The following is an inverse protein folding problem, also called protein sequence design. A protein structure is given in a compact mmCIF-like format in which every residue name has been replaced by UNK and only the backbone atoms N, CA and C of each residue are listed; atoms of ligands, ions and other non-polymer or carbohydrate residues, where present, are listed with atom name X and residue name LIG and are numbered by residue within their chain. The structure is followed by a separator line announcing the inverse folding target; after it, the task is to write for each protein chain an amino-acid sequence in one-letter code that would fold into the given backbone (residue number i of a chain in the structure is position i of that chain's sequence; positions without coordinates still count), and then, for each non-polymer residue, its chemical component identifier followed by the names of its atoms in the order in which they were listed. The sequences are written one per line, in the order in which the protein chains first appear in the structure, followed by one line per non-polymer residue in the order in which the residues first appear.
data_IF_213250011330
#
_entry.id   IF_213250011330
#
_cell.length_a   1.000
_cell.length_b   1.000
_cell.length_c   1.000
_cell.angle_alpha   90.00
_cell.angle_beta   90.00
_cell.angle_gamma   90.00
#
_symmetry.space_group_name_H-M   'P 1'
#
loop_
_entity.id
_entity.type
_entity.pdbx_description
1 polymer ?
#
# COMPACT_ATOMS: atom_id res chain seq x y z
N UNK A 1 -28.11 -4.57 -1.29
CA UNK A 1 -27.47 -2.78 -0.64
C UNK A 1 -26.72 -3.12 0.48
N UNK A 2 -27.85 -3.59 1.36
CA UNK A 2 -26.61 -3.61 3.13
C UNK A 2 -25.74 -4.21 3.25
N UNK A 3 -25.83 -5.74 2.43
CA UNK A 3 -24.61 -6.53 2.86
C UNK A 3 -23.40 -6.10 2.18
N UNK A 4 -22.93 -5.29 0.86
CA UNK A 4 -21.75 -4.71 1.02
C UNK A 4 -20.93 -3.38 1.68
N UNK A 5 -22.45 -2.70 2.35
CA UNK A 5 -21.77 -1.88 3.51
C UNK A 5 -21.24 -2.29 4.63
N UNK A 6 -22.10 -3.15 5.16
CA UNK A 6 -21.81 -4.29 6.54
C UNK A 6 -20.42 -4.88 6.21
N UNK A 7 -19.90 -5.78 4.75
CA UNK A 7 -18.76 -5.88 4.86
C UNK A 7 -17.61 -4.34 5.00
N UNK A 8 -17.69 -3.34 4.09
CA UNK A 8 -16.86 -2.48 4.13
C UNK A 8 -16.35 -2.59 5.70
N UNK A 9 -17.44 -1.67 6.30
CA UNK A 9 -17.42 -1.54 7.91
C UNK A 9 -16.96 -2.24 8.78
N UNK A 10 -17.65 -3.49 8.88
CA UNK A 10 -17.45 -4.79 9.40
C UNK A 10 -15.84 -5.43 9.59
N UNK A 11 -15.19 -5.20 8.21
CA UNK A 11 -13.75 -6.37 7.95
C UNK A 11 -13.01 -5.16 7.60
N UNK A 12 -13.18 -4.04 5.99
CA UNK A 12 -12.27 -3.59 5.61
C UNK A 12 -11.58 -2.62 6.82
N UNK A 13 -12.55 -1.56 7.33
CA UNK A 13 -12.09 -0.53 8.28
C UNK A 13 -11.06 -0.95 9.04
N UNK A 14 -11.76 -2.04 10.13
CA UNK A 14 -10.96 -2.73 11.24
C UNK A 14 -9.59 -2.99 10.33
N UNK A 15 -9.08 -3.59 9.02
CA UNK A 15 -8.10 -3.91 9.04
C UNK A 15 -7.43 -2.77 8.59
N UNK A 16 -7.80 -1.73 8.18
CA UNK A 16 -6.95 -0.60 7.79
C UNK A 16 -6.42 0.13 8.94
N UNK A 17 -7.54 0.23 9.91
CA UNK A 17 -6.98 0.37 11.10
C UNK A 17 -5.61 0.07 12.26
N UNK A 18 -6.22 -1.31 11.62
CA UNK A 18 -4.84 -1.96 12.51
C UNK A 18 -3.91 -1.99 11.81
N UNK A 19 -3.88 -2.15 10.62
CA UNK A 19 -2.47 -1.47 9.54
C UNK A 19 -1.76 -0.15 10.09
N UNK A 20 -2.61 1.19 9.73
CA UNK A 20 -2.40 2.16 10.46
C UNK A 20 -1.81 2.41 11.90
N UNK A 21 -2.37 1.85 13.16
CA UNK A 21 -1.79 1.52 13.99
C UNK A 21 -0.47 1.13 13.92
N UNK A 22 -0.58 -0.17 13.76
CA UNK A 22 0.68 -0.79 13.68
C UNK A 22 1.97 -0.12 13.45
N UNK A 23 2.18 0.84 12.66
CA UNK A 23 3.19 1.80 12.49
C UNK A 23 3.64 3.10 12.61
N UNK A 24 2.37 3.54 13.29
CA UNK A 24 1.97 4.89 13.92
C UNK A 24 2.51 4.79 15.41
N UNK A 25 3.01 6.39 16.04
CA UNK A 25 3.30 6.58 16.96
C UNK A 25 2.44 5.70 18.30
N UNK A 26 1.23 5.55 18.03
CA UNK A 26 0.48 5.10 18.90
C UNK A 26 0.66 3.99 19.87
N UNK A 27 1.22 2.80 18.92
CA UNK A 27 1.93 1.50 19.23
C UNK A 27 3.57 1.96 20.06
N UNK A 28 3.64 0.67 20.73
CA UNK A 28 4.73 1.24 21.70
C UNK A 28 6.21 0.69 20.53
N UNK A 29 6.92 1.96 20.71
CA UNK A 29 8.21 1.67 19.89
C UNK A 29 8.83 0.83 19.56
N UNK A 30 9.46 -0.72 20.37
CA UNK A 30 9.56 -1.79 20.78
C UNK A 30 9.07 -2.42 19.74
N UNK A 31 8.01 -2.57 19.66
CA UNK A 31 7.06 -3.47 18.95
C UNK A 31 6.77 -2.74 17.87
N UNK A 32 6.80 -1.62 17.37
CA UNK A 32 6.56 -0.99 16.12
C UNK A 32 7.77 -1.40 15.15
N UNK A 33 8.83 -1.36 15.70
CA UNK A 33 10.60 -1.50 15.21
C UNK A 33 10.45 -3.04 14.90
N UNK A 34 9.94 -3.45 15.70
CA UNK A 34 9.96 -5.09 15.49
C UNK A 34 9.33 -5.48 14.37
N UNK A 35 8.13 -4.78 14.59
CA UNK A 35 7.10 -5.43 12.96
C UNK A 35 7.68 -4.91 11.98
N UNK A 36 8.89 -3.43 12.04
CA UNK A 36 8.72 -3.02 10.74
C UNK A 36 10.10 -3.66 9.91
N UNK A 37 10.48 -4.19 11.28
CA UNK A 37 12.16 -5.02 10.57
C UNK A 37 11.42 -6.11 9.95
N UNK A 38 10.84 -6.79 10.53
CA UNK A 38 9.87 -7.82 10.31
C UNK A 38 9.26 -8.38 9.10
N UNK A 39 8.69 -7.19 8.25
CA UNK A 39 7.72 -6.51 6.81
C UNK A 39 8.89 -6.45 6.03
N UNK A 40 10.40 -5.61 6.72
CA UNK A 40 11.23 -5.58 5.68
C UNK A 40 11.97 -6.45 5.13
N UNK A 41 12.33 -7.73 6.06
CA UNK A 41 13.06 -9.04 5.77
C UNK A 41 11.78 -9.53 5.01
N UNK A 42 10.82 -9.87 5.36
CA UNK A 42 10.00 -10.24 4.41
C UNK A 42 9.66 -10.08 2.93
N UNK A 43 9.76 -8.81 2.65
CA UNK A 43 9.74 -8.03 1.29
C UNK A 43 10.82 -8.42 0.86
N UNK A 44 11.97 -8.36 1.33
CA UNK A 44 13.25 -8.14 0.60
C UNK A 44 13.65 -9.88 0.46
N UNK A 45 13.20 -11.11 1.16
CA UNK A 45 13.23 -12.40 1.20
C UNK A 45 11.66 -12.95 -0.03
N UNK A 46 11.27 -12.23 -0.31
CA UNK A 46 9.93 -12.47 -1.69
C UNK A 46 10.90 -11.68 -2.63
N UNK A 47 11.37 -10.42 -2.63
CA UNK A 47 12.07 -9.73 -3.82
C UNK A 47 13.29 -10.81 -4.49
N UNK A 48 14.40 -11.36 -3.20
CA UNK A 48 15.08 -12.14 -3.81
C UNK A 48 14.73 -13.66 -4.03
N UNK A 49 13.20 -14.45 -4.19
CA UNK A 49 13.06 -15.13 -4.23
C UNK A 49 12.84 -15.42 -5.66
N UNK A 50 12.53 -14.23 -7.01
CA UNK A 50 12.36 -13.32 -8.17
C UNK A 50 13.01 -13.24 -8.79
N UNK A 51 13.78 -14.05 -9.70
CA UNK A 51 14.89 -13.27 -10.47
C UNK A 51 14.93 -11.90 -10.64
N UNK A 52 13.89 -11.47 -11.53
CA UNK A 52 13.79 -10.86 -12.64
C UNK A 52 13.10 -9.51 -11.77
N UNK A 53 12.94 -9.31 -10.19
CA UNK A 53 13.01 -8.65 -9.14
C UNK A 53 14.57 -8.16 -9.37
N UNK A 54 15.30 -8.72 -8.58
CA UNK A 54 16.75 -8.95 -8.42
C UNK A 54 17.12 -7.91 -9.69
N UNK A 55 17.13 -8.16 -10.97
CA UNK A 55 17.27 -7.51 -12.12
C UNK A 55 17.53 -5.80 -12.34
N UNK A 56 15.79 -5.72 -11.66
CA UNK A 56 15.19 -4.56 -11.36
C UNK A 56 16.12 -3.46 -10.38
N UNK A 57 16.26 -4.22 -9.41
CA UNK A 57 15.98 -3.46 -7.94
C UNK A 57 17.27 -2.91 -7.81
N UNK A 58 18.27 -4.37 -7.79
CA UNK A 58 19.96 -4.08 -8.06
C UNK A 58 20.80 -2.85 -8.50
N UNK A 59 19.95 -2.40 -9.59
CA UNK A 59 20.58 -1.55 -10.58
C UNK A 59 19.94 -0.19 -10.20
N UNK A 60 18.71 -0.23 -9.36
CA UNK A 60 18.22 0.83 -8.65
C UNK A 60 19.04 1.65 -7.58
N UNK A 61 18.84 0.61 -6.93
CA UNK A 61 19.81 0.92 -5.65
C UNK A 61 21.35 1.53 -5.96
N UNK A 62 22.20 1.08 -7.05
CA UNK A 62 23.61 1.19 -7.51
C UNK A 62 23.13 2.55 -7.91
N UNK A 63 22.49 2.99 -8.39
CA UNK A 63 21.91 4.43 -8.86
C UNK A 63 21.48 5.06 -7.83
N UNK A 64 20.78 4.69 -6.52
CA UNK A 64 20.80 5.52 -5.74
C UNK A 64 22.07 5.68 -4.83
N UNK A 65 22.62 4.61 -4.71
CA UNK A 65 24.13 4.72 -3.78
C UNK A 65 25.18 4.48 -4.73
N UNK A 66 26.00 5.33 -5.80
CA UNK A 66 26.95 4.89 -6.71
C UNK A 66 28.37 4.19 -5.54
N UNK A 67 28.81 3.18 -5.87
CA UNK A 67 29.89 2.30 -5.23
C UNK A 67 29.28 1.53 -4.43
N UNK A 68 28.10 1.33 -4.22
CA UNK A 68 27.70 0.23 -3.10
C UNK A 68 28.07 -1.30 -3.19
N UNK A 69 28.97 -2.28 -2.06
CA UNK A 69 29.15 -3.55 -2.86
C UNK A 69 27.25 -4.56 -2.70
N UNK A 70 27.20 -4.97 -3.97
CA UNK A 70 26.81 -5.82 -3.76
C UNK A 70 26.26 -6.75 -2.69
N UNK A 71 27.54 -7.14 -1.66
CA UNK A 71 26.83 -7.85 -0.66
C UNK A 71 25.81 -6.80 0.24
N UNK A 72 25.95 -5.33 -0.17
CA UNK A 72 25.31 -4.59 0.80
C UNK A 72 23.91 -4.10 0.15
N UNK A 73 23.58 -4.40 -0.95
CA UNK A 73 22.30 -3.94 -1.38
C UNK A 73 21.29 -4.43 -0.33
N UNK A 74 21.33 -5.74 -0.39
CA UNK A 74 19.65 -6.14 0.85
C UNK A 74 19.80 -5.30 1.98
N UNK A 75 20.97 -5.14 2.63
CA UNK A 75 20.96 -4.23 3.58
C UNK A 75 20.36 -3.13 3.57
N UNK A 76 21.02 -2.07 2.58
CA UNK A 76 20.54 -1.19 2.10
C UNK A 76 19.26 -1.08 2.03
N UNK A 77 18.68 -1.78 1.31
CA UNK A 77 17.17 -2.12 0.46
C UNK A 77 16.70 -2.35 2.25
N UNK A 78 16.51 -3.31 3.45
CA UNK A 78 16.43 -3.23 4.09
C UNK A 78 16.22 -1.54 5.13
N UNK A 79 16.96 -0.81 5.16
CA UNK A 79 17.16 0.35 5.48
C UNK A 79 16.01 1.16 5.33
N UNK A 80 16.08 1.25 4.00
CA UNK A 80 15.27 1.96 2.98
C UNK A 80 13.85 1.62 3.39
N UNK A 81 13.24 0.43 3.25
CA UNK A 81 11.90 -0.26 3.76
C UNK A 81 11.68 0.83 4.97
N UNK A 82 12.49 0.58 6.50
CA UNK A 82 12.38 0.85 7.51
C UNK A 82 12.28 2.04 7.54
N UNK A 83 12.88 3.25 6.63
CA UNK A 83 12.64 4.38 6.77
C UNK A 83 11.64 5.17 6.21
N UNK A 84 11.04 4.03 4.73
CA UNK A 84 9.83 4.52 4.56
C UNK A 84 8.34 4.11 5.55
N UNK A 85 8.76 2.90 6.09
CA UNK A 85 7.84 2.61 7.19
C UNK A 85 7.52 3.68 8.48
N UNK A 86 8.48 4.41 8.46
CA UNK A 86 8.84 5.46 9.35
C UNK A 86 8.46 6.89 9.09
N UNK A 87 8.39 7.24 8.11
CA UNK A 87 8.06 8.75 7.27
C UNK A 87 7.54 8.81 6.16
N UNK A 88 7.37 7.72 5.49
CA UNK A 88 6.27 7.86 4.12
C UNK A 88 5.57 7.07 4.23
N UNK A 89 5.07 5.88 4.95
CA UNK A 89 4.05 5.43 4.72
C UNK A 89 2.60 5.79 4.29
N UNK A 90 2.26 5.23 3.43
CA UNK A 90 0.48 5.17 2.56
C UNK A 90 0.07 4.31 2.76
N UNK A 91 -1.34 4.41 2.60
CA UNK A 91 -2.34 3.39 2.71
C UNK A 91 -3.00 3.65 1.29
N UNK A 92 -2.86 2.46 0.24
CA UNK A 92 -3.83 2.52 -0.89
C UNK A 92 -4.78 1.40 -1.13
N UNK A 93 -6.24 1.52 -1.04
CA UNK A 93 -7.32 0.69 -0.90
C UNK A 93 -7.48 0.67 -2.42
N UNK A 94 -7.56 -0.59 -2.64
CA UNK A 94 -8.44 -1.06 -4.43
C UNK A 94 -9.51 -1.09 -4.25
N UNK A 95 -11.06 -1.55 -4.74
CA UNK A 95 -11.82 -2.23 -4.53
C UNK A 95 -12.74 -1.27 -5.96
N UNK A 96 -13.67 -2.52 -6.26
CA UNK A 96 -14.84 -1.89 -7.12
C UNK A 96 -15.53 -1.18 -6.92
N UNK A 97 -15.63 -0.75 -5.89
CA UNK A 97 -16.89 0.23 -5.26
C UNK A 97 -16.37 0.61 -3.66
N UNK A 98 -16.49 2.20 -4.24
CA UNK A 98 -15.86 2.99 -3.04
C UNK A 98 -16.82 4.31 -2.78
N UNK A 99 -17.74 4.72 -1.96
CA UNK A 99 -18.79 5.73 -1.76
C UNK A 99 -17.47 6.92 -1.05
N UNK A 100 -18.15 8.41 -1.65
CA UNK A 100 -17.39 9.67 -1.18
C UNK A 100 -17.37 9.96 0.67
N UNK A 101 -18.45 8.96 1.50
CA UNK A 101 -18.53 9.18 3.00
C UNK A 101 -18.03 8.37 3.45
N UNK A 102 -17.35 6.84 3.06
CA UNK A 102 -16.49 5.94 3.07
C UNK A 102 -14.86 6.31 2.79
N UNK A 103 -14.97 7.02 1.85
CA UNK A 103 -13.91 7.33 1.25
C UNK A 103 -13.30 8.48 2.62
N UNK A 104 -14.45 9.51 2.26
CA UNK A 104 -14.10 10.60 3.96
C UNK A 104 -13.80 10.02 5.13
N UNK A 105 -14.76 9.39 5.26
CA UNK A 105 -14.60 8.47 7.08
C UNK A 105 -13.38 7.86 6.74
N UNK A 106 -12.57 6.66 5.70
CA UNK A 106 -11.53 6.33 5.74
C UNK A 106 -10.19 7.72 6.08
N UNK A 107 -10.23 8.29 5.20
CA UNK A 107 -9.36 9.54 4.83
C UNK A 107 -9.30 9.86 6.70
N UNK A 108 -10.36 10.85 7.15
CA UNK A 108 -10.18 11.32 8.65
C UNK A 108 -9.66 10.25 9.16
N UNK A 109 -10.00 9.26 9.80
CA UNK A 109 -9.61 7.77 10.70
C UNK A 109 -8.12 7.78 10.13
N UNK A 110 -7.64 7.77 9.03
CA UNK A 110 -6.24 7.03 9.18
C UNK A 110 -5.84 8.69 9.21
N UNK A 111 -5.48 9.70 8.81
CA UNK A 111 -5.01 11.01 9.20
C UNK A 111 -4.90 11.04 10.84
N UNK A 112 -5.85 10.60 11.69
CA UNK A 112 -5.24 10.35 13.09
C UNK A 112 -3.85 9.62 13.13
N UNK A 113 -3.73 9.03 12.98
CA UNK A 113 -2.38 8.01 12.86
C UNK A 113 -1.16 8.69 12.48
N UNK A 114 -0.22 9.04 13.26
CA UNK A 114 0.73 9.95 13.01
C UNK A 114 2.01 8.90 13.19
N UNK A 115 3.48 9.15 11.59
CA UNK A 115 4.32 8.77 11.93
C UNK A 115 5.48 9.35 12.52
N UNK A 116 6.85 8.90 13.25
CA UNK A 116 7.48 9.25 14.08
C UNK A 116 7.95 10.77 13.59
N UNK A 117 8.12 11.33 12.20
CA UNK A 117 8.20 12.70 11.58
C UNK A 117 6.86 13.70 11.96
N UNK A 118 6.33 12.88 13.16
CA UNK A 118 4.76 13.66 12.89
C UNK A 118 3.75 13.80 11.86
N UNK A 119 3.93 13.53 10.46
CA UNK A 119 2.92 13.32 9.62
C UNK A 119 2.17 12.47 9.56
N UNK A 120 0.79 12.81 9.09
CA UNK A 120 -0.19 11.62 9.41
C UNK A 120 0.03 10.90 8.39
N UNK A 121 -0.29 9.18 8.52
CA UNK A 121 -0.10 8.00 7.47
C UNK A 121 -1.66 8.62 6.47
N UNK A 122 -1.00 8.74 5.05
CA UNK A 122 -1.96 9.56 3.98
C UNK A 122 -2.32 8.07 3.65
N UNK A 123 -4.11 8.66 3.34
CA UNK A 123 -5.14 7.56 2.31
C UNK A 123 -5.49 7.48 1.18
N UNK A 124 -5.47 6.83 0.20
CA UNK A 124 -5.74 6.74 -0.97
C UNK A 124 -6.79 5.60 -0.87
N UNK A 125 -8.11 5.76 -1.89
CA UNK A 125 -8.95 4.67 -2.68
C UNK A 125 -9.10 5.00 -3.95
N UNK A 126 -8.85 3.94 -4.67
CA UNK A 126 -9.00 4.06 -6.24
C UNK A 126 -10.14 3.11 -6.61
N UNK A 127 -11.10 3.51 -7.17
CA UNK A 127 -12.21 2.50 -7.97
C UNK A 127 -11.52 1.52 -9.13
N UNK A 128 -11.47 -0.01 -9.15
CA UNK A 128 -11.41 -0.59 -10.54
C UNK A 128 -12.75 -1.25 -10.91
N UNK A 129 -13.29 -0.99 -12.01
CA UNK A 129 -14.52 -1.30 -12.91
C UNK A 129 -14.17 -1.83 -13.81
N UNK A 130 -14.56 -3.07 -13.84
CA UNK A 130 -14.26 -4.07 -15.26
C UNK A 130 -15.68 -3.85 -16.31
N UNK A 131 -15.57 -2.82 -16.76
CA UNK A 131 -16.46 -2.89 -17.52
C UNK A 131 -16.19 -3.62 -19.13
N UNK A 132 -18.13 -4.24 -19.23
CA UNK A 132 -18.16 -5.15 -20.35
C UNK A 132 -19.07 -4.09 -21.73
N UNK A 133 -18.22 -4.07 -22.45
CA UNK A 133 -19.19 -3.72 -23.87
C UNK A 133 -19.48 -4.68 -25.00
N UNK A 134 -20.61 -4.56 -24.93
CA UNK A 134 -21.14 -5.70 -26.15
C UNK A 134 -21.56 -4.79 -27.40
N UNK A 135 -20.91 -5.18 -28.07
CA UNK A 135 -21.17 -4.32 -29.43
C UNK A 135 -21.88 -5.34 -29.99
N UNK A 136 -22.97 -4.80 -30.50
CA UNK A 136 -24.16 -5.53 -30.85
C UNK A 136 -24.23 -5.53 -32.58
N UNK A 137 -23.18 -4.91 -33.31
CA UNK A 137 -23.14 -5.80 -34.46
C UNK A 137 -22.54 -6.32 -35.05
N UNK A 138 -21.85 -7.24 -34.14
CA UNK A 138 -20.59 -8.54 -34.48
C UNK A 138 -21.07 -9.20 -33.32
N UNK A 139 -21.31 -9.23 -32.73
CA UNK A 139 -21.27 -9.88 -31.30
C UNK A 139 -20.11 -9.89 -30.32
N UNK A 140 -19.04 -9.17 -30.73
CA UNK A 140 -17.71 -9.22 -29.96
C UNK A 140 -17.99 -8.91 -28.52
N UNK A 141 -17.18 -8.98 -27.46
CA UNK A 141 -17.52 -8.40 -25.96
C UNK A 141 -16.09 -8.24 -26.18
N UNK A 142 -15.96 -6.83 -25.80
CA UNK A 142 -14.81 -6.42 -25.51
C UNK A 142 -14.87 -5.88 -23.60
N UNK A 143 -13.63 -6.23 -22.87
CA UNK A 143 -13.45 -5.72 -21.81
C UNK A 143 -12.65 -4.59 -21.79
N UNK A 144 -13.29 -3.36 -20.91
CA UNK A 144 -12.28 -2.68 -20.22
C UNK A 144 -12.00 -2.31 -18.63
N UNK A 145 -10.89 -1.81 -18.38
CA UNK A 145 -10.69 -1.98 -17.06
C UNK A 145 -10.26 -0.18 -16.69
N UNK A 146 -11.58 0.33 -16.16
CA UNK A 146 -11.45 1.53 -16.07
C UNK A 146 -10.50 2.06 -14.19
N UNK A 147 -9.87 2.74 -13.91
CA UNK A 147 -9.63 3.18 -12.53
C UNK A 147 -9.72 4.22 -12.16
N UNK A 148 -10.37 4.82 -11.85
CA UNK A 148 -11.04 6.09 -10.97
C UNK A 148 -10.19 6.62 -10.09
N UNK A 149 -9.25 7.51 -9.58
CA UNK A 149 -8.86 8.02 -9.13
C UNK A 149 -9.76 9.20 -8.48
N UNK A 150 -10.72 9.21 -7.86
CA UNK A 150 -11.78 10.82 -6.96
C UNK A 150 -10.24 11.28 -6.39
N UNK A 151 -10.28 12.06 -7.09
CA UNK A 151 -9.31 13.69 -6.40
C UNK A 151 -10.15 13.95 -5.20
N UNK A 152 -9.22 14.20 -3.77
CA UNK A 152 -10.12 15.17 -2.74
C UNK A 152 -10.90 16.46 -3.82
#
# INVERSE_FOLDING_TARGET
MVEKTNYFNGQIIPQLMKFASTFSIVTDKKIREGTMKEWSDKIIKHIYSKDSYQEKIAPWIKELEPGIKEQLIAHQMSKLLEDGFRKNLRIILVVDELSTEQKDTMNNVIKAFKLENGESIQFKGYVVRLEQKINLTDGQTEYAISVFSRRP
#
